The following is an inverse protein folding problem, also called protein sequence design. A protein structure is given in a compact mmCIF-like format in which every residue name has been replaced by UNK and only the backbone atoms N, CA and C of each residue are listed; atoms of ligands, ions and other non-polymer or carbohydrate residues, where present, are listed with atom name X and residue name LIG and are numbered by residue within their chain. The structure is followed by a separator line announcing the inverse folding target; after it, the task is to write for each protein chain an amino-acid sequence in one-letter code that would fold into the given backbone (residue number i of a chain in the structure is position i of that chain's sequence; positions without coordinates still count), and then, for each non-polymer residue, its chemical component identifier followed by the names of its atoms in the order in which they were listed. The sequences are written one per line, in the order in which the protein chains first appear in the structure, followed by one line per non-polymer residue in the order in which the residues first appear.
data_IF_717962006286
#
_entry.id   IF_717962006286
#
_cell.length_a   1.000
_cell.length_b   1.000
_cell.length_c   1.000
_cell.angle_alpha   90.00
_cell.angle_beta   90.00
_cell.angle_gamma   90.00
#
_symmetry.space_group_name_H-M   'P 1'
#
loop_
_entity.id
_entity.type
_entity.pdbx_description
1 polymer ?
#
# COMPACT_ATOMS: atom_id res chain seq x y z
N UNK A 1 -0.74 -9.30 -36.57
CA UNK A 1 0.51 -7.50 -36.63
C UNK A 1 -0.28 -7.58 -34.78
N UNK A 2 0.40 -7.41 -34.27
CA UNK A 2 0.41 -6.72 -32.65
C UNK A 2 -0.07 -5.59 -33.26
N UNK A 3 -0.90 -5.07 -32.38
CA UNK A 3 -1.50 -3.61 -32.08
C UNK A 3 -0.83 -2.66 -31.54
N UNK A 4 -0.27 -1.86 -32.11
CA UNK A 4 0.53 -0.96 -30.86
C UNK A 4 -0.52 -0.39 -30.17
N UNK A 5 -0.19 -0.01 -28.65
CA UNK A 5 -0.96 0.92 -28.03
C UNK A 5 -0.71 2.38 -27.95
N UNK A 6 -1.64 2.97 -27.62
CA UNK A 6 -1.17 5.09 -27.79
C UNK A 6 -0.45 5.14 -26.10
N UNK A 7 -0.64 3.87 -25.28
CA UNK A 7 -0.39 4.23 -23.94
C UNK A 7 0.18 2.62 -23.10
N UNK A 8 1.06 2.31 -22.89
CA UNK A 8 1.26 1.65 -22.06
C UNK A 8 1.49 2.18 -20.03
N UNK A 9 0.85 1.64 -19.30
CA UNK A 9 1.61 2.34 -18.21
C UNK A 9 2.02 1.02 -16.88
N UNK A 10 2.94 1.38 -16.51
CA UNK A 10 3.84 0.64 -16.26
C UNK A 10 3.39 0.68 -14.01
N UNK A 11 2.64 0.11 -13.62
CA UNK A 11 2.24 -0.04 -11.96
C UNK A 11 0.92 0.43 -12.08
N UNK A 12 0.26 -0.29 -11.05
CA UNK A 12 -1.13 -0.55 -11.06
C UNK A 12 -1.58 0.63 -9.34
N UNK A 13 -0.38 1.11 -9.22
CA UNK A 13 -1.14 2.37 -8.16
C UNK A 13 -1.81 3.90 -8.50
N UNK A 14 -2.32 4.22 -7.31
CA UNK A 14 -3.35 5.40 -7.89
C UNK A 14 -2.98 6.48 -8.84
N UNK A 15 -1.59 6.68 -8.89
CA UNK A 15 -1.02 7.68 -9.99
C UNK A 15 -1.02 6.83 -11.43
N UNK A 16 -0.75 5.20 -11.57
CA UNK A 16 -0.71 4.57 -13.03
C UNK A 16 -2.40 4.62 -13.59
N UNK A 17 -3.21 4.22 -12.00
CA UNK A 17 -4.92 3.39 -12.52
C UNK A 17 -5.67 5.06 -12.86
N UNK A 18 -5.36 6.20 -11.99
CA UNK A 18 -5.85 6.85 -12.58
C UNK A 18 -5.64 8.00 -14.13
N UNK A 19 -4.48 7.66 -14.60
CA UNK A 19 -3.75 8.22 -16.02
C UNK A 19 -4.03 7.16 -17.14
N UNK A 20 -4.68 5.36 -16.41
CA UNK A 20 -4.83 5.23 -17.51
C UNK A 20 -6.37 4.92 -17.79
N UNK A 21 -7.62 5.17 -16.87
CA UNK A 21 -8.29 5.50 -16.84
C UNK A 21 -8.69 6.72 -17.63
N UNK A 22 -7.87 7.75 -17.43
CA UNK A 22 -7.92 8.97 -18.00
C UNK A 22 -7.67 8.93 -19.19
N UNK A 23 -6.75 8.83 -19.88
CA UNK A 23 -6.61 8.19 -21.36
C UNK A 23 -6.92 7.24 -21.90
N UNK A 24 -7.75 6.44 -21.66
CA UNK A 24 -8.86 5.01 -22.19
C UNK A 24 -10.39 6.18 -22.58
N UNK A 25 -10.61 7.28 -21.39
CA UNK A 25 -12.03 7.73 -21.85
C UNK A 25 -11.22 8.96 -23.01
N UNK A 26 -10.23 8.84 -22.95
CA UNK A 26 -9.94 10.05 -24.27
C UNK A 26 -9.65 9.48 -25.78
N UNK A 27 -10.15 7.78 -25.79
CA UNK A 27 -10.27 7.28 -27.00
C UNK A 27 -8.63 6.64 -26.83
N UNK A 28 -7.81 6.49 -26.22
CA UNK A 28 -6.53 5.69 -26.42
C UNK A 28 -6.85 4.34 -26.33
N UNK A 29 -5.73 3.61 -26.86
CA UNK A 29 -5.95 2.04 -26.67
C UNK A 29 -4.34 2.07 -25.22
N UNK A 30 -5.13 1.87 -24.35
CA UNK A 30 -3.89 1.67 -23.35
C UNK A 30 -3.84 0.35 -22.53
N UNK A 31 -2.91 -0.07 -21.90
CA UNK A 31 -2.92 -1.34 -21.09
C UNK A 31 -1.85 -1.13 -19.51
N UNK A 32 -2.30 -1.33 -19.23
CA UNK A 32 -1.71 -1.32 -17.43
C UNK A 32 -1.45 -2.83 -17.03
N UNK A 33 0.41 -2.65 -16.39
CA UNK A 33 1.25 -3.87 -15.55
C UNK A 33 1.53 -3.33 -14.76
N UNK A 34 1.05 -4.18 -13.85
CA UNK A 34 1.64 -5.02 -12.23
C UNK A 34 2.57 -5.72 -11.98
N UNK A 35 3.54 -6.31 -11.41
CA UNK A 35 4.21 -7.48 -10.95
C UNK A 35 3.61 -7.30 -9.88
N UNK A 36 2.72 -7.00 -8.48
CA UNK A 36 1.63 -7.12 -7.60
C UNK A 36 0.61 -7.15 -7.58
N UNK A 37 0.01 -7.33 -6.66
CA UNK A 37 -2.01 -7.05 -6.49
C UNK A 37 -2.02 -5.43 -7.43
N UNK A 38 -3.03 -5.05 -7.91
CA UNK A 38 -3.70 -3.93 -7.94
C UNK A 38 -3.99 -3.15 -6.93
N UNK A 39 -3.59 -1.88 -6.99
CA UNK A 39 -3.90 -0.86 -6.19
C UNK A 39 -2.52 -0.33 -5.18
N UNK A 40 -1.95 -0.58 -5.25
CA UNK A 40 0.05 -0.10 -4.95
C UNK A 40 -0.43 0.15 -3.60
N UNK A 41 0.67 1.04 -2.82
CA UNK A 41 0.81 1.09 -1.90
C UNK A 41 -0.42 1.94 -1.06
N UNK A 42 -1.14 3.16 -1.63
CA UNK A 42 -1.75 3.66 -0.78
C UNK A 42 -3.05 2.63 -0.36
N UNK A 43 -3.18 2.13 -1.31
CA UNK A 43 -5.00 0.90 -1.27
C UNK A 43 -4.57 -0.40 -0.34
N UNK A 44 -3.27 -0.93 -0.67
CA UNK A 44 -2.85 -2.06 -0.04
C UNK A 44 -1.66 -2.28 1.12
N UNK A 45 -1.06 -1.01 1.12
CA UNK A 45 0.19 -0.94 1.98
C UNK A 45 0.66 0.23 3.01
N UNK A 46 -0.40 1.16 2.60
CA UNK A 46 -0.35 2.56 2.95
C UNK A 46 -1.59 3.02 4.00
N UNK A 47 -2.29 3.95 3.34
CA UNK A 47 -2.93 4.93 3.65
C UNK A 47 -4.19 4.45 4.26
N UNK A 48 -5.26 3.36 3.52
CA UNK A 48 -5.91 3.34 3.62
C UNK A 48 -5.86 1.34 4.89
N UNK A 49 -5.08 1.04 4.54
CA UNK A 49 -5.08 -0.02 5.74
C UNK A 49 -4.77 0.14 7.27
N UNK A 50 -3.64 1.86 7.19
CA UNK A 50 -3.44 2.22 8.20
C UNK A 50 -4.58 2.95 8.77
N UNK A 51 -5.45 3.69 8.12
CA UNK A 51 -6.25 4.61 8.63
C UNK A 51 -7.69 3.43 9.36
N UNK A 52 -7.42 2.27 8.85
CA UNK A 52 -8.44 1.16 9.72
C UNK A 52 -7.96 1.07 10.55
N UNK A 53 -6.61 0.63 10.96
CA UNK A 53 -6.18 0.50 12.43
C UNK A 53 -6.09 1.53 13.47
N UNK A 54 -6.09 3.00 12.46
CA UNK A 54 -5.92 4.24 13.64
C UNK A 54 -7.17 4.60 13.86
N UNK A 55 -8.30 4.16 13.10
CA UNK A 55 -9.90 4.47 13.71
C UNK A 55 -9.98 3.17 15.10
N UNK A 56 -9.58 2.39 15.27
CA UNK A 56 -9.48 1.63 16.47
C UNK A 56 -8.75 2.04 17.27
N UNK A 57 -7.68 2.50 16.88
CA UNK A 57 -6.23 3.37 18.08
C UNK A 57 -7.32 4.38 18.76
N UNK A 58 -7.99 5.22 18.09
CA UNK A 58 -8.41 6.62 18.25
C UNK A 58 -10.12 5.79 18.99
N UNK A 59 -10.84 5.36 19.11
CA UNK A 59 -12.05 4.88 19.24
C UNK A 59 -11.28 4.84 20.46
N UNK A 60 -10.68 3.42 21.58
CA UNK A 60 -9.93 3.22 22.44
C UNK A 60 -9.26 4.24 23.38
N UNK A 61 -8.88 5.35 22.28
CA UNK A 61 -8.33 6.39 23.33
C UNK A 61 -9.29 7.44 23.49
N UNK A 62 -10.49 7.91 22.67
CA UNK A 62 -11.59 8.27 23.14
C UNK A 62 -12.49 7.85 24.11
N UNK A 63 -12.48 6.66 24.57
CA UNK A 63 -13.12 6.04 25.46
C UNK A 63 -12.57 6.27 26.41
N UNK A 64 -11.22 5.78 26.60
CA UNK A 64 -10.19 6.55 28.12
C UNK A 64 -10.38 7.73 28.76
N UNK A 65 -10.09 8.57 27.54
CA UNK A 65 -11.31 10.00 27.51
C UNK A 65 -11.88 10.40 28.63
N UNK A 66 -12.83 9.47 28.02
CA UNK A 66 -14.14 9.94 28.84
C UNK A 66 -14.24 9.09 30.00
N UNK A 67 -13.59 8.10 30.37
CA UNK A 67 -13.51 7.28 31.76
C UNK A 67 -13.63 8.16 32.77
N UNK A 68 -14.79 7.95 33.70
CA UNK A 68 -15.33 8.28 34.81
C UNK A 68 -16.47 9.32 34.49
N UNK A 69 -16.57 9.94 33.67
CA UNK A 69 -16.91 11.22 32.82
C UNK A 69 -18.16 11.17 31.52
N UNK A 70 -19.13 9.65 32.10
CA UNK A 70 -19.92 9.05 31.45
C UNK A 70 -19.84 8.34 30.78
N UNK A 71 -18.82 7.52 30.55
CA UNK A 71 -17.87 6.26 29.91
C UNK A 71 -17.74 5.53 30.80
N UNK A 72 -18.60 4.22 31.12
CA UNK A 72 -17.80 2.84 31.70
C UNK A 72 -17.32 1.86 30.73
N UNK A 73 -16.80 1.01 32.07
CA UNK A 73 -15.83 -0.05 31.38
C UNK A 73 -14.41 0.39 30.62
N UNK A 74 -14.15 -1.01 30.65
CA UNK A 74 -12.51 -0.86 29.98
C UNK A 74 -12.36 -1.10 28.27
N UNK A 75 -12.02 -0.22 27.68
CA UNK A 75 -11.81 -0.70 26.41
C UNK A 75 -10.11 -1.05 25.94
N UNK A 76 -10.24 -2.14 24.75
CA UNK A 76 -8.91 -2.37 24.23
C UNK A 76 -8.79 -2.92 22.87
N UNK A 77 -7.91 -2.76 22.52
CA UNK A 77 -7.80 -3.51 21.07
C UNK A 77 -8.05 -4.94 20.59
N UNK A 78 -8.52 -5.54 20.28
CA UNK A 78 -8.39 -6.83 19.99
C UNK A 78 -7.21 -6.64 18.61
N UNK A 79 -6.32 -7.23 18.59
CA UNK A 79 -5.62 -6.58 17.67
C UNK A 79 -5.75 -7.80 16.20
N UNK A 80 -5.78 -9.23 16.62
CA UNK A 80 -6.87 -10.01 15.66
C UNK A 80 -7.53 -9.61 14.64
N UNK A 81 -8.81 -9.10 15.59
CA UNK A 81 -9.91 -8.48 15.29
C UNK A 81 -9.63 -7.19 14.53
N UNK A 82 -8.98 -6.70 14.75
CA UNK A 82 -8.76 -5.54 14.22
C UNK A 82 -8.43 -5.62 12.81
N UNK A 83 -7.35 -6.55 12.90
CA UNK A 83 -6.14 -6.75 11.50
C UNK A 83 -7.27 -7.15 10.57
N UNK A 84 -8.27 -8.33 10.69
CA UNK A 84 -9.37 -8.99 9.69
C UNK A 84 -10.43 -7.77 9.60
N UNK A 85 -10.63 -7.12 10.38
CA UNK A 85 -11.40 -5.75 10.05
C UNK A 85 -10.70 -5.11 8.72
N UNK A 86 -9.57 -4.54 9.01
CA UNK A 86 -8.66 -3.86 8.05
C UNK A 86 -8.55 -4.83 6.61
N UNK A 87 -8.60 -5.90 6.31
CA UNK A 87 -8.36 -7.04 5.64
C UNK A 87 -9.69 -7.22 4.63
N UNK A 88 -11.07 -7.13 5.61
CA UNK A 88 -12.15 -6.88 5.10
C UNK A 88 -12.29 -5.75 3.67
N UNK A 89 -11.32 -4.77 3.81
CA UNK A 89 -11.44 -3.38 3.16
C UNK A 89 -10.69 -3.40 2.23
N UNK A 90 -9.30 -4.30 2.61
CA UNK A 90 -8.29 -4.00 1.74
C UNK A 90 -7.83 -5.48 0.16
N UNK A 91 -8.66 -6.78 0.95
CA UNK A 91 -8.63 -7.80 0.24
C UNK A 91 -9.80 -7.80 -1.45
N UNK A 92 -10.94 -7.18 -1.18
CA UNK A 92 -11.04 -7.15 -2.60
C UNK A 92 -10.59 -6.04 -3.39
N UNK A 93 -10.07 -5.52 -2.95
CA UNK A 93 -9.14 -4.04 -3.96
C UNK A 93 -8.68 -4.38 -5.02
N UNK A 94 -7.94 -5.41 -5.10
CA UNK A 94 -6.92 -5.62 -6.26
C UNK A 94 -8.25 -6.41 -7.52
N UNK A 95 -8.80 -7.16 -7.27
CA UNK A 95 -10.21 -7.29 -7.83
C UNK A 95 -11.31 -6.25 -7.84
N UNK A 96 -11.39 -5.30 -7.67
CA UNK A 96 -12.28 -4.20 -7.46
C UNK A 96 -11.91 -3.37 -8.46
N UNK A 97 -10.48 -2.71 -8.05
CA UNK A 97 -9.27 -2.25 -8.72
C UNK A 97 -9.22 -2.38 -10.40
N UNK A 98 -9.09 -3.77 -10.74
CA UNK A 98 -8.82 -4.29 -12.14
C UNK A 98 -9.89 -4.52 -12.80
N UNK A 99 -11.85 -4.46 -12.20
CA UNK A 99 -12.78 -4.46 -12.97
C UNK A 99 -12.65 -3.14 -13.42
N UNK A 100 -12.84 -2.40 -12.50
CA UNK A 100 -13.38 -1.06 -12.61
C UNK A 100 -11.87 -0.46 -13.73
N UNK A 101 -10.96 -1.02 -13.95
CA UNK A 101 -10.31 -0.77 -15.18
C UNK A 101 -10.43 -1.31 -16.65
N UNK A 102 -10.60 -2.52 -16.54
CA UNK A 102 -11.52 -3.37 -17.21
C UNK A 102 -12.75 -2.72 -17.89
N UNK A 103 -13.69 -2.06 -17.21
CA UNK A 103 -14.73 -1.53 -17.91
C UNK A 103 -14.45 -0.33 -18.11
N UNK A 104 -13.44 0.46 -18.24
CA UNK A 104 -13.17 1.61 -18.54
C UNK A 104 -12.14 1.21 -19.71
N UNK A 105 -12.33 0.41 -20.31
CA UNK A 105 -11.93 0.00 -21.85
C UNK A 105 -10.08 -0.59 -21.40
N UNK A 106 -9.13 -0.42 -19.90
CA UNK A 106 -7.86 -0.59 -20.61
C UNK A 106 -7.86 -2.05 -19.63
N UNK A 107 -6.37 -2.24 -20.88
CA UNK A 107 -6.38 -3.59 -20.93
C UNK A 107 -5.54 -4.11 -19.34
N UNK A 108 -5.39 -4.85 -18.68
CA UNK A 108 -4.83 -5.43 -17.32
C UNK A 108 -3.69 -6.40 -18.00
N UNK A 109 -2.74 -6.71 -17.15
CA UNK A 109 -1.79 -7.46 -17.57
C UNK A 109 -0.90 -7.51 -16.35
N UNK A 110 -0.60 -8.77 -15.94
CA UNK A 110 0.73 -8.96 -14.47
C UNK A 110 1.67 -9.95 -15.06
N UNK A 111 2.64 -8.92 -14.86
CA UNK A 111 4.01 -9.28 -14.93
C UNK A 111 5.46 -8.54 -14.78
N UNK A 112 6.39 -8.68 -14.31
CA UNK A 112 7.51 -7.93 -14.20
C UNK A 112 7.99 -7.21 -15.96
N UNK A 113 8.26 -6.14 -16.05
CA UNK A 113 8.19 -5.47 -16.68
C UNK A 113 9.99 -4.65 -17.72
N UNK A 114 10.27 -5.15 -18.45
CA UNK A 114 11.75 -4.66 -19.02
C UNK A 114 11.60 -3.68 -20.44
N UNK A 115 12.02 -2.71 -20.69
CA UNK A 115 12.40 -2.19 -21.69
C UNK A 115 12.85 -2.93 -23.10
N UNK A 116 12.71 -3.09 -24.26
CA UNK A 116 13.61 -4.29 -24.94
C UNK A 116 14.22 -2.96 -26.32
N UNK A 117 13.39 -1.66 -26.47
CA UNK A 117 13.42 -0.42 -27.28
C UNK A 117 13.01 0.85 -26.49
N UNK A 118 12.89 1.63 -27.44
CA UNK A 118 12.65 2.59 -26.87
C UNK A 118 11.05 3.20 -26.92
N UNK A 119 10.35 2.24 -27.99
CA UNK A 119 8.88 2.12 -28.09
C UNK A 119 8.67 0.10 -28.34
N UNK A 120 9.21 -0.01 -27.42
CA UNK A 120 9.01 -1.68 -26.91
C UNK A 120 9.30 -1.97 -25.62
N UNK A 121 8.10 -2.99 -24.70
CA UNK A 121 8.42 -3.71 -23.23
C UNK A 121 8.53 -4.94 -23.81
N UNK A 122 8.92 -5.78 -23.13
CA UNK A 122 8.68 -7.18 -22.58
C UNK A 122 7.91 -7.31 -21.21
N UNK A 123 7.02 -8.10 -21.43
CA UNK A 123 6.13 -8.56 -20.12
C UNK A 123 6.46 -10.23 -19.99
N UNK A 124 6.51 -10.39 -18.68
CA UNK A 124 6.81 -11.75 -18.02
C UNK A 124 5.08 -12.47 -18.55
N UNK A 125 5.16 -13.48 -18.93
CA UNK A 125 4.12 -14.52 -19.28
C UNK A 125 3.33 -13.63 -20.29
N UNK A 126 3.60 -12.43 -21.00
CA UNK A 126 2.74 -11.95 -22.09
C UNK A 126 3.12 -11.57 -23.28
N UNK A 127 4.97 -11.73 -23.91
CA UNK A 127 6.06 -11.40 -24.60
C UNK A 127 5.98 -9.96 -25.13
N UNK A 128 6.42 -9.54 -26.00
CA UNK A 128 7.20 -7.67 -26.94
C UNK A 128 5.40 -7.09 -26.72
N UNK A 129 5.53 -6.10 -26.55
CA UNK A 129 4.10 -5.24 -26.64
C UNK A 129 4.94 -3.55 -27.29
N UNK A 130 4.57 -3.14 -27.96
CA UNK A 130 4.93 -2.37 -28.82
C UNK A 130 3.88 -0.98 -28.07
N UNK A 131 4.45 0.02 -28.06
CA UNK A 131 3.52 1.17 -27.82
C UNK A 131 4.12 2.80 -28.31
N UNK A 132 3.23 3.60 -28.55
CA UNK A 132 3.52 4.80 -28.70
C UNK A 132 4.19 5.67 -27.57
N UNK A 133 3.59 5.35 -26.08
CA UNK A 133 3.84 6.41 -24.99
C UNK A 133 4.15 5.47 -23.80
N UNK A 134 4.99 5.87 -22.79
CA UNK A 134 4.91 5.00 -21.50
C UNK A 134 4.73 5.76 -20.70
N UNK A 135 4.16 5.34 -19.74
CA UNK A 135 3.94 5.91 -18.50
C UNK A 135 4.42 4.95 -16.73
N UNK A 136 5.48 5.98 -16.38
CA UNK A 136 6.15 4.66 -15.44
C UNK A 136 5.87 5.59 -14.27
N UNK A 137 4.68 4.64 -13.45
CA UNK A 137 4.12 4.78 -12.41
C UNK A 137 4.33 3.80 -11.42
N UNK A 138 5.55 3.01 -11.31
CA UNK A 138 6.15 2.12 -10.39
C UNK A 138 5.95 2.49 -9.05
N UNK A 139 5.48 4.02 -8.11
CA UNK A 139 6.09 3.98 -6.93
C UNK A 139 6.53 3.85 -6.51
N UNK A 140 7.12 3.92 -4.84
CA UNK A 140 8.51 3.84 -3.64
C UNK A 140 8.40 2.86 -3.41
N UNK A 141 9.73 2.53 -2.85
CA UNK A 141 9.71 1.12 -1.93
C UNK A 141 10.76 1.83 -1.14
N UNK A 142 10.69 1.05 0.76
CA UNK A 142 11.37 1.50 1.42
C UNK A 142 12.82 0.92 1.06
N UNK A 143 13.79 2.49 1.18
CA UNK A 143 15.52 2.13 1.21
C UNK A 143 15.93 1.29 1.66
N UNK A 144 16.87 0.18 1.11
CA UNK A 144 17.55 -0.85 2.68
C UNK A 144 18.42 0.38 3.31
N UNK A 145 18.31 -0.10 4.25
CA UNK A 145 19.27 0.18 5.71
C UNK A 145 20.67 -0.93 5.43
N UNK A 146 21.81 0.08 5.90
CA UNK A 146 23.31 -0.52 5.59
C UNK A 146 23.53 -0.33 7.07
N UNK A 147 23.33 -1.30 8.19
CA UNK A 147 23.83 -1.14 9.45
C UNK A 147 23.77 -2.76 9.81
N UNK A 148 24.68 -3.48 10.72
CA UNK A 148 24.81 -4.66 11.31
C UNK A 148 23.48 -4.47 12.32
N UNK A 149 22.54 -6.20 11.66
CA UNK A 149 21.26 -6.26 12.16
C UNK A 149 20.17 -5.81 11.54
N UNK A 150 20.08 -5.02 10.27
CA UNK A 150 19.49 -4.27 9.19
C UNK A 150 18.66 -4.87 8.72
N UNK A 151 18.57 -6.52 8.80
CA UNK A 151 18.42 -7.89 8.08
C UNK A 151 17.26 -8.32 8.76
N UNK A 152 17.24 -8.10 10.12
CA UNK A 152 16.08 -8.51 11.16
C UNK A 152 14.67 -7.45 11.31
N UNK A 153 15.15 -6.33 10.34
CA UNK A 153 14.08 -5.39 10.25
C UNK A 153 12.88 -5.62 9.56
N UNK A 154 11.73 -5.18 10.20
CA UNK A 154 10.45 -5.08 8.99
C UNK A 154 10.43 -4.03 8.69
N UNK A 155 9.16 -3.96 7.72
CA UNK A 155 8.97 -2.72 7.18
C UNK A 155 7.82 -2.29 7.13
N UNK A 156 7.31 -1.18 6.50
CA UNK A 156 6.25 -0.67 6.98
C UNK A 156 4.68 -2.08 6.36
N UNK A 157 5.23 -2.47 5.53
CA UNK A 157 3.74 -3.29 4.54
C UNK A 157 4.14 -4.79 5.67
N UNK A 158 5.33 -4.43 6.22
CA UNK A 158 4.71 -6.13 7.55
C UNK A 158 4.16 -5.56 8.49
N UNK A 159 4.00 -4.37 9.14
CA UNK A 159 4.08 -4.08 10.38
C UNK A 159 2.31 -4.07 10.01
N UNK A 160 1.65 -3.60 8.70
CA UNK A 160 0.47 -3.93 8.21
C UNK A 160 -0.26 -5.40 8.44
N UNK A 161 0.46 -6.11 8.41
CA UNK A 161 0.06 -7.91 8.30
C UNK A 161 0.69 -8.51 9.31
N UNK A 162 1.14 -7.57 10.41
CA UNK A 162 1.59 -8.64 11.52
C UNK A 162 0.06 -9.02 12.26
N UNK A 163 0.16 -10.28 12.07
CA UNK A 163 -1.38 -11.20 12.92
C UNK A 163 -1.51 -10.76 13.84
N UNK A 164 -0.02 -10.87 15.23
CA UNK A 164 0.09 -10.53 16.63
C UNK A 164 1.03 -9.59 17.27
N UNK A 165 0.39 -8.31 17.46
CA UNK A 165 1.37 -7.26 18.20
C UNK A 165 2.02 -7.76 18.86
N UNK A 166 3.34 -7.68 18.65
CA UNK A 166 4.19 -8.01 19.86
C UNK A 166 4.13 -7.08 21.13
N UNK A 167 4.67 -7.19 22.23
CA UNK A 167 4.39 -6.61 23.72
C UNK A 167 5.61 -4.99 23.46
N UNK A 168 6.62 -5.52 22.61
CA UNK A 168 7.40 -4.06 22.72
C UNK A 168 8.27 -4.30 21.10
N UNK A 169 7.74 -2.98 20.71
CA UNK A 169 8.00 -2.64 19.18
C UNK A 169 9.12 -1.51 18.97
N UNK A 170 10.35 -1.65 18.41
CA UNK A 170 11.39 -0.31 18.02
C UNK A 170 11.12 0.21 16.77
N UNK A 171 10.82 1.11 16.97
CA UNK A 171 10.66 1.95 15.37
C UNK A 171 12.02 2.60 14.90
N UNK A 172 12.99 2.21 13.78
CA UNK A 172 14.13 3.33 13.54
C UNK A 172 13.69 4.41 12.57
N UNK A 173 13.69 5.26 12.61
CA UNK A 173 13.46 6.37 12.08
C UNK A 173 12.27 7.26 12.46
N UNK A 174 12.61 8.46 12.66
CA UNK A 174 11.73 9.77 13.21
C UNK A 174 10.83 10.04 12.30
N UNK A 175 10.31 9.55 11.26
CA UNK A 175 9.58 10.13 10.03
C UNK A 175 7.85 9.72 10.96
N UNK A 176 7.19 10.17 9.94
CA UNK A 176 5.65 10.17 9.99
C UNK A 176 5.26 9.17 9.91
N UNK A 177 5.56 8.29 9.07
CA UNK A 177 5.14 6.46 8.82
C UNK A 177 5.15 5.89 10.71
N UNK A 178 6.71 6.27 11.25
CA UNK A 178 6.79 5.85 12.54
C UNK A 178 5.95 5.85 13.52
N UNK A 179 5.55 7.63 13.53
CA UNK A 179 4.74 8.14 14.31
C UNK A 179 3.37 7.45 14.61
N UNK A 180 3.07 7.39 13.14
CA UNK A 180 1.56 6.94 12.78
C UNK A 180 0.90 5.31 13.55
N UNK A 181 2.54 4.16 13.38
CA UNK A 181 2.38 2.91 13.78
C UNK A 181 2.79 2.91 15.09
N UNK A 182 4.00 3.94 15.56
CA UNK A 182 4.40 3.78 17.29
C UNK A 182 2.68 4.08 18.10
N UNK A 183 2.02 5.50 17.66
CA UNK A 183 0.75 5.64 18.25
C UNK A 183 -0.25 4.52 17.73
N UNK A 184 -0.65 3.82 16.70
CA UNK A 184 -1.34 2.75 16.49
C UNK A 184 -1.32 1.69 17.42
N UNK A 185 0.03 1.26 17.25
CA UNK A 185 0.65 0.44 18.68
C UNK A 185 0.82 0.39 20.24
N UNK A 186 1.15 1.69 20.73
CA UNK A 186 0.80 2.29 21.30
C UNK A 186 -0.60 1.88 22.24
N UNK A 187 -1.59 2.53 21.48
CA UNK A 187 -2.97 2.28 22.03
C UNK A 187 -3.02 0.85 22.29
N UNK A 188 -2.84 -0.26 21.01
CA UNK A 188 -2.78 -1.52 21.14
C UNK A 188 -2.51 -2.15 22.46
N UNK A 189 -1.69 -1.29 23.17
CA UNK A 189 -1.20 -1.65 24.54
C UNK A 189 0.76 -2.53 24.47
N UNK A 190 1.24 -2.04 23.28
CA UNK A 190 2.60 -2.21 22.82
C UNK A 190 3.50 -1.04 23.78
N UNK A 191 4.48 -1.42 24.18
CA UNK A 191 5.90 -0.74 24.69
C UNK A 191 6.80 -0.13 23.60
N UNK A 192 6.29 1.16 23.06
CA UNK A 192 6.94 1.55 21.82
C UNK A 192 8.12 2.58 22.25
N UNK A 193 9.32 2.50 21.70
CA UNK A 193 10.65 3.18 21.60
C UNK A 193 10.92 3.31 19.85
N UNK A 194 11.23 4.73 19.57
CA UNK A 194 11.50 5.55 17.95
C UNK A 194 12.93 5.43 18.52
N UNK A 195 13.84 5.44 17.35
CA UNK A 195 15.24 5.32 17.78
C UNK A 195 15.05 6.66 16.41
N UNK A 196 15.78 7.35 16.38
CA UNK A 196 16.40 8.23 15.25
C UNK A 196 18.05 9.37 15.60
N UNK A 197 18.11 9.45 14.03
CA UNK A 197 19.72 10.10 14.15
C UNK A 197 19.65 11.71 14.65
N UNK A 198 18.54 12.23 13.92
CA UNK A 198 18.66 13.81 14.25
C UNK A 198 17.75 14.22 15.43
N UNK A 199 18.51 15.43 15.88
CA UNK A 199 17.47 16.28 16.92
C UNK A 199 16.36 16.17 16.79
N UNK A 200 14.98 16.50 17.13
CA UNK A 200 13.84 16.39 17.47
C UNK A 200 13.55 17.65 17.49
#
# INVERSE_FOLDING_TARGET
MTETLDLIVIGAGMAGVNAAKKAARAGWSVAIVDEFPYGGTCALRGCDPKKMLRAGAEAVDAARLLSGKGVAGDTWIDWPALMKHKESFTDPVPENMEDGLKKAGVQTLHGSVRFTAADRIEIDGHGEIKFGHALIATGAKPRPLNFPGAECLIDSTDFLNLSNLPKRIIFVGGGYISFEFAHIAARAGAEVTILDHGAL
#
